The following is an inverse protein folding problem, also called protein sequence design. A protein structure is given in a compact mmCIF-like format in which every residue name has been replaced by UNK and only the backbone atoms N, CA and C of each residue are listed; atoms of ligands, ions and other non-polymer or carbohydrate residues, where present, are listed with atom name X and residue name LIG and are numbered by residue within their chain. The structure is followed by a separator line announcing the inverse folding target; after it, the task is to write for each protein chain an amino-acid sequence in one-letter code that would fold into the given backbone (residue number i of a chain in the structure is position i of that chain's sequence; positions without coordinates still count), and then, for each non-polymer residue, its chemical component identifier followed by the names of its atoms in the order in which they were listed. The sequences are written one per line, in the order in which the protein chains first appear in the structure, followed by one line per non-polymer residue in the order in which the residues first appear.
data_IF_318646035811
#
_entry.id   IF_318646035811
#
_cell.length_a   1.000
_cell.length_b   1.000
_cell.length_c   1.000
_cell.angle_alpha   90.00
_cell.angle_beta   90.00
_cell.angle_gamma   90.00
#
_symmetry.space_group_name_H-M   'P 1'
#
loop_
_entity.id
_entity.type
_entity.pdbx_description
1 polymer ?
#
# COMPACT_ATOMS: atom_id res chain seq x y z
N UNK A 1 2.82 2.46 -21.29
CA UNK A 1 2.97 2.81 -20.13
C UNK A 1 2.93 1.94 -18.91
N UNK A 2 3.88 1.82 -17.66
CA UNK A 2 3.38 0.60 -17.26
C UNK A 2 2.54 0.84 -16.40
N UNK A 3 1.73 -0.44 -15.68
CA UNK A 3 0.44 -0.18 -14.71
C UNK A 3 0.80 -0.70 -13.63
N UNK A 4 -0.06 -0.22 -13.18
CA UNK A 4 0.50 -0.53 -11.10
C UNK A 4 -0.94 -0.88 -10.38
N UNK A 5 -0.87 -2.18 -10.07
CA UNK A 5 -1.98 -2.43 -9.16
C UNK A 5 -1.76 -1.75 -7.90
N UNK A 6 -3.00 -1.72 -7.13
CA UNK A 6 -2.89 -0.92 -5.86
C UNK A 6 -3.65 -1.75 -5.38
N UNK A 7 -3.14 -2.67 -3.92
CA UNK A 7 -3.73 -3.12 -3.17
C UNK A 7 -4.39 -2.43 -1.49
N UNK A 8 -5.39 -2.76 -1.79
CA UNK A 8 -5.82 -2.39 -0.57
C UNK A 8 -6.92 -3.06 0.45
N UNK A 9 -6.01 -3.72 1.81
CA UNK A 9 -6.80 -4.60 2.58
C UNK A 9 -7.79 -3.42 4.18
N UNK A 10 -8.93 -3.44 3.95
CA UNK A 10 -9.77 -2.56 4.87
C UNK A 10 -10.33 -3.63 5.89
N UNK A 11 -10.98 -3.33 6.68
CA UNK A 11 -11.47 -3.35 8.03
C UNK A 11 -12.54 -2.70 8.67
N UNK A 12 -13.24 -2.16 8.38
CA UNK A 12 -13.97 -1.08 9.08
C UNK A 12 -14.02 0.17 9.20
N UNK A 13 -13.29 0.53 7.98
CA UNK A 13 -12.28 1.94 7.85
C UNK A 13 -13.03 2.90 6.97
N UNK A 14 -13.28 4.17 7.55
CA UNK A 14 -14.26 5.18 7.28
C UNK A 14 -13.47 5.42 5.72
N UNK A 15 -12.12 5.86 6.01
CA UNK A 15 -11.43 6.53 5.41
C UNK A 15 -10.95 5.41 3.71
N UNK A 16 -11.59 4.57 3.39
CA UNK A 16 -10.99 3.74 2.47
C UNK A 16 -11.59 4.41 1.03
N UNK A 17 -12.81 4.73 1.37
CA UNK A 17 -13.40 5.61 -0.12
C UNK A 17 -12.62 6.31 -0.72
N UNK A 18 -12.04 7.49 0.47
CA UNK A 18 -11.10 8.75 0.37
C UNK A 18 -9.82 8.32 -0.02
N UNK A 19 -9.17 7.38 0.07
CA UNK A 19 -8.14 6.68 -0.03
C UNK A 19 -7.73 6.36 -1.50
N UNK A 20 -8.90 5.44 -1.91
CA UNK A 20 -9.15 5.17 -3.57
C UNK A 20 -8.96 6.51 -4.20
N UNK A 21 -10.54 7.44 -3.77
CA UNK A 21 -10.35 8.63 -4.20
C UNK A 21 -8.85 9.53 -4.57
N UNK A 22 -8.17 9.31 -3.13
CA UNK A 22 -6.71 10.18 -3.46
C UNK A 22 -6.08 9.76 -4.48
N UNK A 23 -6.06 8.51 -4.15
CA UNK A 23 -4.49 7.63 -5.15
C UNK A 23 -5.30 8.05 -6.33
N UNK A 24 -6.81 7.86 -7.29
CA UNK A 24 -6.89 8.05 -8.72
C UNK A 24 -6.87 9.20 -8.93
N UNK A 25 -7.36 10.65 -8.36
CA UNK A 25 -7.73 11.86 -8.57
C UNK A 25 -5.73 12.46 -8.33
N UNK A 26 -5.18 11.88 -7.70
CA UNK A 26 -3.62 12.88 -7.75
C UNK A 26 -2.84 12.10 -8.56
N UNK A 27 -3.02 10.95 -9.26
CA UNK A 27 -2.13 10.16 -10.23
C UNK A 27 -2.23 10.70 -11.54
N UNK A 28 -0.89 10.59 -11.49
CA UNK A 28 -1.00 11.60 -13.00
C UNK A 28 -1.60 10.73 -14.52
N UNK A 29 -1.22 8.99 -14.25
CA UNK A 29 -1.51 8.08 -15.33
C UNK A 29 -2.56 7.39 -15.05
N UNK A 30 -3.86 8.25 -14.67
CA UNK A 30 -5.15 7.68 -14.17
C UNK A 30 -5.25 6.12 -14.79
N UNK A 31 -5.46 6.38 -16.10
CA UNK A 31 -5.92 4.94 -17.02
C UNK A 31 -5.37 3.91 -16.15
N UNK A 32 -3.70 3.66 -15.92
CA UNK A 32 -2.73 2.94 -15.50
C UNK A 32 -2.76 2.28 -14.21
N UNK A 33 -3.67 2.83 -13.49
CA UNK A 33 -4.20 2.29 -12.57
C UNK A 33 -5.03 1.12 -12.18
N UNK A 34 -5.02 0.55 -11.57
CA UNK A 34 -6.28 -0.63 -10.99
C UNK A 34 -6.19 -0.89 -9.46
N UNK A 35 -7.09 -0.66 -8.69
CA UNK A 35 -7.17 -0.61 -7.50
C UNK A 35 -7.84 -2.58 -6.96
N UNK A 36 -6.77 -3.16 -6.71
CA UNK A 36 -7.69 -4.52 -5.92
C UNK A 36 -7.80 -4.45 -4.37
N UNK A 37 -9.31 -4.28 -4.38
CA UNK A 37 -9.96 -4.21 -2.18
C UNK A 37 -10.46 -5.54 -1.83
N UNK A 38 -9.78 -5.30 -0.82
CA UNK A 38 -10.82 -6.39 0.25
C UNK A 38 -11.30 -5.93 1.25
N UNK A 39 -12.29 -5.26 1.10
CA UNK A 39 -13.06 -4.91 2.27
C UNK A 39 -13.81 -5.88 3.27
N UNK A 40 -13.62 -5.25 4.59
CA UNK A 40 -14.00 -6.89 5.87
C UNK A 40 -15.19 -5.62 6.44
N UNK A 41 -16.75 -5.71 5.94
CA UNK A 41 -17.26 -4.79 6.63
C UNK A 41 -18.93 -5.10 6.48
N UNK A 42 -20.05 -4.61 7.16
CA UNK A 42 -21.06 -5.13 7.13
C UNK A 42 -21.73 -4.07 5.58
N UNK A 43 -21.41 -3.43 5.26
CA UNK A 43 -21.97 -2.90 3.91
C UNK A 43 -21.61 -2.61 3.00
N UNK A 44 -20.12 -2.33 3.10
CA UNK A 44 -19.33 -1.99 1.81
C UNK A 44 -19.39 -0.73 1.76
N UNK A 45 -17.94 -0.12 0.43
CA UNK A 45 -18.29 0.93 0.29
C UNK A 45 -18.76 1.49 -1.26
N UNK A 46 -19.58 2.32 -1.57
CA UNK A 46 -20.80 2.79 -2.71
C UNK A 46 -19.67 2.80 -3.83
N UNK A 47 -19.67 2.02 -4.48
CA UNK A 47 -18.95 2.06 -5.89
C UNK A 47 -19.89 3.36 -7.13
N UNK A 48 -20.98 3.19 -6.98
CA UNK A 48 -21.95 3.62 -8.15
C UNK A 48 -21.86 5.03 -8.51
N UNK A 49 -21.54 5.92 -8.04
CA UNK A 49 -20.96 7.12 -7.79
C UNK A 49 -19.66 7.09 -8.53
N UNK A 50 -18.31 6.20 -8.52
CA UNK A 50 -17.33 6.53 -8.82
C UNK A 50 -17.09 6.58 -10.56
N UNK A 51 -16.80 7.35 -11.04
CA UNK A 51 -16.16 7.47 -12.53
C UNK A 51 -15.66 6.59 -12.89
N UNK A 52 -14.48 6.19 -11.97
CA UNK A 52 -13.39 4.80 -12.56
C UNK A 52 -13.74 3.08 -12.03
N UNK A 53 -14.80 3.55 -11.61
CA UNK A 53 -15.74 1.70 -10.86
C UNK A 53 -14.81 0.72 -11.55
N UNK A 54 -14.87 1.02 -13.03
CA UNK A 54 -14.15 -0.18 -13.63
C UNK A 54 -12.63 -0.25 -13.69
N UNK A 55 -11.70 0.31 -12.73
CA UNK A 55 -10.82 0.28 -12.41
C UNK A 55 -10.43 -0.56 -10.90
N UNK A 56 -11.52 -0.77 -10.53
CA UNK A 56 -11.62 -1.35 -8.94
C UNK A 56 -12.07 -2.71 -8.68
N UNK A 57 -11.25 -3.62 -9.06
CA UNK A 57 -11.38 -5.09 -8.54
C UNK A 57 -11.90 -5.26 -6.97
N UNK A 58 -13.24 -5.46 -6.70
CA UNK A 58 -13.64 -5.35 -5.47
C UNK A 58 -14.19 -6.50 -4.82
N UNK A 59 -13.87 -7.04 -3.42
CA UNK A 59 -14.51 -8.12 -3.06
C UNK A 59 -15.12 -7.38 -1.49
N UNK A 60 -16.13 -7.75 -1.32
CA UNK A 60 -16.55 -7.78 0.26
C UNK A 60 -16.90 -8.73 0.94
N UNK A 61 -16.50 -8.94 2.26
CA UNK A 61 -16.12 -10.00 3.07
C UNK A 61 -16.93 -9.46 4.47
N UNK A 62 -18.12 -9.86 4.89
CA UNK A 62 -18.68 -9.95 5.75
C UNK A 62 -17.59 -10.03 7.33
N UNK A 63 -17.44 -8.94 7.86
CA UNK A 63 -16.63 -8.71 9.39
C UNK A 63 -16.74 -9.97 10.60
N UNK A 64 -17.68 -10.25 10.72
CA UNK A 64 -17.30 -11.62 11.21
C UNK A 64 -17.15 -13.01 10.86
N UNK A 65 -16.69 -12.74 9.27
CA UNK A 65 -16.12 -13.87 8.44
C UNK A 65 -14.13 -13.17 8.44
N UNK A 66 -14.05 -12.08 8.71
CA UNK A 66 -12.49 -11.32 8.93
C UNK A 66 -11.53 -12.39 9.76
N UNK A 67 -10.67 -12.59 8.81
CA UNK A 67 -9.23 -13.08 9.13
C UNK A 67 -8.32 -12.35 9.17
N UNK A 68 -8.15 -11.11 9.78
CA UNK A 68 -7.08 -10.34 9.32
C UNK A 68 -6.17 -9.97 7.84
N UNK A 69 -5.57 -8.73 8.04
CA UNK A 69 -5.11 -7.87 6.79
C UNK A 69 -4.38 -9.12 6.34
N UNK A 70 -3.66 -10.09 6.52
CA UNK A 70 -2.86 -11.37 5.64
C UNK A 70 -3.56 -12.08 4.97
N UNK A 71 -4.74 -12.33 4.82
CA UNK A 71 -6.12 -13.17 4.76
C UNK A 71 -6.67 -11.93 3.30
N UNK A 72 -7.13 -11.10 4.12
CA UNK A 72 -7.40 -9.77 2.84
C UNK A 72 -6.80 -9.37 2.15
N UNK A 73 -5.61 -9.27 2.15
CA UNK A 73 -4.24 -9.20 0.96
C UNK A 73 -4.03 -10.91 0.42
N UNK A 74 -3.97 -11.95 0.82
CA UNK A 74 -4.10 -12.81 -0.34
C UNK A 74 -5.69 -13.41 -1.17
N UNK A 75 -6.19 -12.22 -0.83
CA UNK A 75 -7.32 -12.68 -1.91
C UNK A 75 -7.54 -11.68 -2.73
N UNK A 76 -6.65 -10.42 -2.07
CA UNK A 76 -6.26 -9.21 -3.66
C UNK A 76 -5.63 -10.01 -4.44
N UNK A 77 -4.55 -10.77 -4.08
CA UNK A 77 -3.40 -11.10 -5.04
C UNK A 77 -3.94 -11.74 -6.34
N UNK A 78 -5.39 -12.53 -5.44
CA UNK A 78 -6.02 -13.52 -6.76
C UNK A 78 -6.81 -12.00 -8.20
N UNK A 79 -6.61 -11.01 -7.26
CA UNK A 79 -7.54 -10.00 -8.30
C UNK A 79 -6.34 -9.33 -9.41
N UNK A 80 -5.14 -10.05 -9.54
CA UNK A 80 -3.94 -9.25 -10.14
C UNK A 80 -3.96 -10.09 -11.57
N UNK A 81 -4.18 -9.50 -12.26
CA UNK A 81 -3.57 -9.37 -13.95
C UNK A 81 -2.32 -9.72 -14.91
N UNK A 82 -2.27 -8.28 -15.68
CA UNK A 82 -1.44 -8.09 -16.40
C UNK A 82 -0.30 -6.76 -16.25
N UNK A 83 -0.26 -6.86 -14.44
CA UNK A 83 0.14 -5.09 -14.07
C UNK A 83 1.59 -5.50 -13.92
N UNK A 84 2.28 -4.51 -13.86
CA UNK A 84 4.07 -4.07 -13.76
C UNK A 84 4.04 -4.15 -12.63
N UNK A 85 3.65 -3.52 -11.66
CA UNK A 85 3.96 -3.04 -10.59
C UNK A 85 2.83 -3.29 -9.47
N UNK A 86 3.18 -3.45 -7.89
CA UNK A 86 2.88 -3.97 -7.26
C UNK A 86 2.50 -2.80 -5.89
N UNK A 87 1.95 -1.84 -5.43
CA UNK A 87 1.37 -1.27 -4.81
C UNK A 87 1.00 -1.42 -3.62
N UNK A 88 1.46 -2.29 -2.38
CA UNK A 88 0.48 -2.80 -1.11
C UNK A 88 0.53 -0.70 -0.23
N UNK A 89 -0.49 -1.23 0.30
CA UNK A 89 -1.32 0.38 1.07
C UNK A 89 -2.03 -0.15 2.05
N UNK A 90 -2.06 0.55 3.22
CA UNK A 90 -3.34 0.33 4.37
C UNK A 90 -4.39 1.54 3.78
N UNK A 91 -6.04 1.15 3.96
CA UNK A 91 -7.15 1.82 3.96
C UNK A 91 -7.33 3.28 4.32
N UNK A 92 -6.08 4.02 5.18
CA UNK A 92 -6.32 5.42 5.55
C UNK A 92 -5.09 6.19 4.83
N UNK A 93 -5.17 6.27 3.77
CA UNK A 93 -3.92 7.06 2.88
C UNK A 93 -4.27 8.25 2.32
N UNK A 94 -3.58 9.42 2.21
CA UNK A 94 -3.73 10.36 1.36
C UNK A 94 -2.46 10.63 0.24
N UNK A 95 -2.67 10.57 -1.07
CA UNK A 95 -1.62 10.36 -2.10
C UNK A 95 -1.69 12.00 -2.40
N UNK A 96 -0.01 12.17 -2.77
CA UNK A 96 0.41 13.76 -3.31
C UNK A 96 0.57 13.31 -4.97
N UNK A 97 0.04 14.62 -5.64
CA UNK A 97 -0.17 14.79 -6.85
C UNK A 97 1.21 13.91 -7.59
N UNK A 98 1.00 13.02 -8.98
CA UNK A 98 2.14 12.81 -9.01
C UNK A 98 2.44 11.66 -9.18
N UNK A 99 1.59 10.62 -7.83
CA UNK A 99 2.67 9.76 -7.19
C UNK A 99 3.16 8.33 -7.27
N UNK A 100 2.60 8.35 -8.79
CA UNK A 100 2.95 6.89 -9.76
C UNK A 100 3.48 7.41 -10.41
N UNK A 101 4.21 8.58 -11.12
CA UNK A 101 5.14 8.90 -11.98
C UNK A 101 6.53 9.27 -10.98
N UNK A 102 6.16 9.48 -9.81
CA UNK A 102 7.35 9.94 -8.70
C UNK A 102 7.86 8.61 -8.44
N UNK A 103 6.82 7.44 -8.45
CA UNK A 103 7.16 6.20 -7.17
C UNK A 103 7.81 4.94 -8.44
N UNK A 104 7.58 5.11 -9.88
CA UNK A 104 7.96 4.66 -10.95
C UNK A 104 9.63 5.45 -11.14
N UNK A 105 9.93 6.54 -10.96
CA UNK A 105 10.66 6.71 -11.47
C UNK A 105 11.97 6.77 -10.57
N UNK A 106 11.72 6.95 -9.26
CA UNK A 106 12.16 6.44 -8.11
C UNK A 106 12.77 5.14 -7.98
N UNK A 107 11.50 4.22 -8.45
CA UNK A 107 12.55 2.85 -8.34
C UNK A 107 13.01 2.21 -10.01
N UNK A 108 12.88 2.78 -10.39
CA UNK A 108 13.64 2.57 -11.78
C UNK A 108 15.14 3.24 -11.77
N UNK A 109 15.42 4.39 -10.93
CA UNK A 109 16.82 5.01 -10.63
C UNK A 109 17.14 4.03 -9.50
N UNK A 110 16.49 3.80 -8.50
CA UNK A 110 17.35 2.08 -7.42
C UNK A 110 17.37 1.28 -8.18
N UNK A 111 16.42 0.89 -8.94
CA UNK A 111 17.12 -0.55 -9.65
C UNK A 111 18.34 -0.21 -10.51
N UNK A 112 18.67 0.83 -11.25
CA UNK A 112 20.07 0.93 -11.83
C UNK A 112 21.41 1.27 -10.90
N UNK A 113 21.19 1.11 -9.33
CA UNK A 113 22.01 1.39 -8.47
C UNK A 113 22.25 -0.09 -7.80
N UNK A 114 21.14 -0.67 -7.73
CA UNK A 114 21.20 -2.18 -7.13
C UNK A 114 21.26 -3.61 -7.86
N UNK A 115 22.45 -3.85 -7.97
CA UNK A 115 22.14 -5.87 -8.86
C UNK A 115 21.09 -6.43 -8.33
N UNK A 116 20.05 -5.90 -8.02
CA UNK A 116 19.35 -7.00 -7.26
C UNK A 116 17.56 -7.00 -7.36
N UNK A 117 16.70 -7.79 -6.96
CA UNK A 117 15.51 -7.75 -6.73
C UNK A 117 14.68 -6.10 -5.65
N UNK A 118 14.31 -5.31 -5.93
CA UNK A 118 13.93 -4.34 -5.49
C UNK A 118 12.50 -4.42 -4.78
N UNK A 119 12.35 -3.74 -3.68
CA UNK A 119 11.08 -3.50 -3.11
C UNK A 119 11.49 -2.51 -1.93
N UNK A 120 10.92 -0.96 -2.70
CA UNK A 120 10.68 0.00 -1.42
C UNK A 120 9.85 -0.17 -0.22
N UNK A 121 9.88 0.22 0.94
CA UNK A 121 8.92 0.27 1.51
C UNK A 121 9.24 1.00 2.93
N UNK A 122 8.62 2.13 3.49
CA UNK A 122 8.86 2.72 4.44
C UNK A 122 7.24 2.93 5.15
N UNK A 123 7.28 3.90 6.30
CA UNK A 123 6.24 4.43 7.08
C UNK A 123 5.76 6.23 6.34
N UNK A 124 4.56 5.80 5.65
CA UNK A 124 4.13 7.02 5.30
C UNK A 124 3.77 8.74 6.51
N UNK A 125 3.71 9.73 6.31
CA UNK A 125 3.52 10.38 7.10
C UNK A 125 2.24 9.87 7.80
N UNK A 126 1.86 10.47 9.36
CA UNK A 126 0.92 10.36 9.63
C UNK A 126 -0.30 11.98 9.19
N UNK A 127 -1.47 11.51 9.55
CA UNK A 127 -2.25 13.04 9.42
C UNK A 127 -3.38 12.75 10.38
N UNK A 128 -4.18 13.55 10.17
CA UNK A 128 -5.52 13.83 11.28
C UNK A 128 -6.61 14.33 10.06
N UNK A 129 -7.57 13.67 9.85
CA UNK A 129 -8.78 13.54 9.33
C UNK A 129 -9.36 14.83 10.10
N UNK A 130 -10.28 15.42 9.41
CA UNK A 130 -11.71 16.18 10.22
C UNK A 130 -12.48 15.03 10.35
N UNK A 131 -13.22 15.49 11.41
CA UNK A 131 -15.02 14.82 11.56
C UNK A 131 -16.02 14.56 10.57
N UNK A 132 -15.34 15.31 9.24
CA UNK A 132 -16.33 15.66 8.03
C UNK A 132 -15.47 14.17 6.83
N UNK A 133 -14.72 13.79 7.45
CA UNK A 133 -13.25 13.32 6.00
C UNK A 133 -12.97 14.00 4.75
N UNK A 134 -12.85 15.21 5.17
CA UNK A 134 -12.96 15.84 3.42
C UNK A 134 -11.65 17.34 3.89
N UNK A 135 -11.24 17.03 4.98
CA UNK A 135 -10.00 18.09 5.58
C UNK A 135 -8.85 17.00 6.35
N UNK A 136 -7.84 17.10 5.92
CA UNK A 136 -6.67 16.16 6.02
C UNK A 136 -5.40 17.01 6.06
N UNK A 137 -5.23 17.36 7.56
CA UNK A 137 -3.84 18.08 8.36
C UNK A 137 -2.92 17.31 8.92
N UNK A 138 -1.58 17.41 7.81
CA UNK A 138 -0.73 16.72 8.25
C UNK A 138 0.00 16.65 9.81
N UNK A 139 0.45 15.69 9.56
CA UNK A 139 1.43 15.57 11.29
C UNK A 139 3.11 16.20 10.87
N UNK A 140 2.85 17.49 11.31
CA UNK A 140 4.35 18.23 11.21
C UNK A 140 5.45 18.11 12.13
N UNK A 141 4.95 17.53 13.16
CA UNK A 141 5.75 16.72 14.27
C UNK A 141 7.37 15.76 13.68
N UNK A 142 6.97 14.76 12.42
CA UNK A 142 8.12 14.31 11.28
C UNK A 142 7.79 14.87 10.42
N UNK A 143 8.94 15.77 10.03
CA UNK A 143 9.32 15.59 8.74
C UNK A 143 10.04 14.83 7.74
N UNK A 144 10.38 13.61 8.37
CA UNK A 144 11.43 13.13 7.73
C UNK A 144 10.80 11.46 7.48
N UNK A 145 11.07 11.07 6.46
CA UNK A 145 10.46 9.42 5.90
C UNK A 145 11.11 8.56 7.81
N UNK A 146 9.82 7.79 7.55
CA UNK A 146 9.99 6.93 8.68
C UNK A 146 10.48 5.62 8.51
N UNK A 147 11.58 4.93 9.14
CA UNK A 147 12.32 3.62 8.54
C UNK A 147 11.66 2.52 9.60
N UNK A 148 12.13 1.36 9.45
CA UNK A 148 11.68 0.90 9.92
C UNK A 148 12.77 -0.48 11.02
N UNK A 149 12.68 -0.28 12.24
CA UNK A 149 14.06 -1.11 12.81
C UNK A 149 13.22 -2.16 14.18
N UNK A 150 13.78 -3.28 14.43
CA UNK A 150 13.42 -3.86 15.68
C UNK A 150 13.27 -2.98 17.12
N UNK A 151 12.35 -3.12 17.67
CA UNK A 151 12.20 -2.91 18.82
C UNK A 151 13.35 -3.83 20.01
N UNK A 152 14.42 -2.98 20.54
CA UNK A 152 14.92 -3.49 20.98
C UNK A 152 14.34 -4.47 22.48
N UNK A 153 14.84 -5.96 23.13
CA UNK A 153 14.45 -6.08 24.21
C UNK A 153 13.44 -6.82 24.54
N UNK A 154 12.22 -7.12 23.27
CA UNK A 154 11.28 -7.85 23.26
C UNK A 154 11.35 -9.34 21.79
N UNK A 155 11.88 -10.31 22.80
CA UNK A 155 11.31 -11.34 21.95
C UNK A 155 10.47 -11.81 23.19
N UNK A 156 9.04 -12.43 22.34
CA UNK A 156 8.21 -13.14 23.15
C UNK A 156 8.53 -13.83 23.64
N UNK A 157 8.33 -15.00 24.65
CA UNK A 157 8.26 -16.39 24.96
C UNK A 157 8.42 -17.77 24.00
N UNK A 158 7.36 -17.00 22.98
CA UNK A 158 7.04 -17.79 21.25
C UNK A 158 7.89 -18.00 20.68
N UNK A 159 8.64 -17.02 20.46
CA UNK A 159 10.12 -16.81 19.87
C UNK A 159 9.95 -16.24 18.56
N UNK A 160 7.77 -15.42 18.95
CA UNK A 160 8.04 -14.12 18.03
C UNK A 160 8.49 -12.57 18.03
N UNK A 161 9.07 -12.09 17.36
CA UNK A 161 9.64 -10.57 17.17
C UNK A 161 8.31 -9.69 17.63
N UNK A 162 8.39 -8.89 18.57
CA UNK A 162 7.46 -8.16 19.24
C UNK A 162 8.00 -6.21 18.41
N UNK A 163 6.77 -6.10 17.65
CA UNK A 163 7.21 -5.28 17.32
C UNK A 163 8.11 -4.04 16.55
N UNK A 164 7.57 -3.80 15.39
CA UNK A 164 8.46 -2.94 14.59
C UNK A 164 8.64 -1.63 15.22
N UNK A 165 9.96 -0.48 15.09
CA UNK A 165 9.40 0.39 15.61
C UNK A 165 10.12 1.32 14.49
N UNK A 166 9.14 2.79 14.37
CA UNK A 166 9.77 3.54 13.02
C UNK A 166 10.63 4.23 13.80
N UNK A 167 11.41 4.84 13.20
CA UNK A 167 12.59 6.06 13.32
C UNK A 167 12.89 7.21 12.28
N UNK A 168 12.82 8.19 12.75
CA UNK A 168 13.27 9.23 12.06
C UNK A 168 14.37 9.10 11.18
N UNK A 169 14.68 8.39 9.89
CA UNK A 169 15.84 7.99 9.12
C UNK A 169 16.27 9.48 8.45
N UNK A 170 17.08 9.97 9.26
CA UNK A 170 18.23 10.76 9.20
C UNK A 170 18.84 11.33 8.01
N UNK A 171 18.44 10.96 6.63
CA UNK A 171 18.75 10.96 5.63
C UNK A 171 17.74 11.08 4.29
N UNK A 172 17.67 12.00 3.33
CA UNK A 172 17.10 12.02 2.45
C UNK A 172 17.31 10.46 0.99
N UNK A 173 18.15 10.02 1.33
CA UNK A 173 18.25 9.04 0.53
C UNK A 173 18.08 7.47 0.80
N UNK A 174 17.65 6.73 0.04
CA UNK A 174 16.94 5.54 0.44
C UNK A 174 18.13 4.54 1.50
N UNK A 175 17.76 3.85 2.53
CA UNK A 175 18.51 2.89 3.02
C UNK A 175 18.09 1.50 3.13
N UNK A 176 19.18 0.92 2.40
CA UNK A 176 19.25 -1.01 2.69
C UNK A 176 18.35 -1.09 4.26
N UNK A 177 16.94 -1.83 3.97
CA UNK A 177 16.23 -2.24 5.22
C UNK A 177 16.17 -3.40 5.46
N UNK A 178 15.73 -4.30 6.49
CA UNK A 178 15.97 -6.06 6.84
C UNK A 178 14.81 -5.89 7.11
N UNK A 179 13.21 -5.09 7.13
CA UNK A 179 11.78 -5.37 7.30
C UNK A 179 11.05 -4.50 6.56
N UNK A 180 10.39 -5.27 6.05
CA UNK A 180 9.32 -4.26 4.97
C UNK A 180 7.93 -4.05 6.20
N UNK A 181 7.62 -2.69 5.64
CA UNK A 181 6.59 -2.53 6.64
C UNK A 181 4.98 -2.91 5.63
N UNK A 182 4.03 -2.98 5.98
CA UNK A 182 2.97 -3.81 5.59
C UNK A 182 1.98 -2.93 4.93
N UNK A 183 2.10 -1.79 5.63
CA UNK A 183 1.34 -0.71 4.60
C UNK A 183 2.03 0.36 4.16
N UNK A 184 3.17 0.06 3.18
CA UNK A 184 3.21 0.47 1.98
C UNK A 184 4.75 -0.43 1.47
N UNK A 185 4.47 -1.52 0.67
CA UNK A 185 5.24 -1.95 -0.51
C UNK A 185 5.12 -1.32 -1.45
N UNK A 186 6.14 -0.84 -2.47
CA UNK A 186 6.16 -0.85 -3.92
C UNK A 186 7.21 -1.56 -4.68
N UNK A 187 6.61 -2.85 -5.17
CA UNK A 187 8.29 -3.26 -6.11
C UNK A 187 7.33 -3.96 -7.63
N UNK A 188 8.46 -4.01 -8.84
CA UNK A 188 7.76 -5.05 -9.65
C UNK A 188 7.01 -6.33 -9.57
N UNK A 189 6.10 -6.18 -10.01
CA UNK A 189 5.36 -7.24 -9.65
C UNK A 189 5.56 -8.69 -9.75
N UNK A 190 6.79 -9.13 -10.49
CA UNK A 190 7.72 -10.60 -10.90
C UNK A 190 8.02 -10.63 -9.80
N UNK A 191 8.51 -9.24 -8.36
CA UNK A 191 9.33 -10.11 -7.25
C UNK A 191 8.23 -10.25 -6.39
N UNK A 192 7.11 -9.56 -6.05
CA UNK A 192 5.69 -9.63 -4.92
C UNK A 192 4.76 -10.38 -5.08
N UNK A 193 4.85 -11.62 -5.92
CA UNK A 193 4.42 -12.22 -6.06
C UNK A 193 4.41 -13.73 -7.15
N UNK A 194 4.25 -14.71 -6.76
CA UNK A 194 4.34 -15.79 -8.19
C UNK A 194 3.27 -15.09 -8.97
N UNK A 195 3.65 -14.55 -10.04
CA UNK A 195 2.84 -14.22 -11.40
C UNK A 195 2.09 -15.74 -11.78
N UNK A 196 0.48 -15.78 -12.30
CA UNK A 196 -0.15 -16.47 -12.59
C UNK A 196 0.41 -17.11 -14.17
N UNK A 197 1.69 -15.93 -14.28
CA UNK A 197 2.59 -16.61 -15.54
C UNK A 197 3.44 -17.82 -15.33
N UNK A 198 3.90 -17.86 -13.89
CA UNK A 198 4.83 -19.04 -13.23
C UNK A 198 4.47 -20.19 -13.75
N UNK A 199 3.37 -20.37 -13.28
CA UNK A 199 2.16 -21.61 -13.32
C UNK A 199 2.44 -22.06 -14.80
N UNK A 200 2.67 -21.55 -15.72
CA UNK A 200 2.62 -22.24 -16.71
C UNK A 200 3.57 -23.25 -17.10
N UNK A 201 4.11 -24.28 -15.99
CA UNK A 201 5.17 -25.22 -16.66
C UNK A 201 3.89 -26.76 -17.71
#
# INVERSE_FOLDING_TARGET
MKKIFVSIASYQDPLLLETICSAYENAKYKDFITFGVCEQSSNGIDLDNIKFKNQIRYELIDPVMAKGPCYARSRIQSLINDEDYYLQIDSHMIFYQGWDEILIKYFNWLQQQINSDLVITGYPRSFKANESLDEFELNIKYKDTLGITFREGRIFEDGHYSMQKSYPANTDLPVQGLLVAGGFIFSCLLYTSPSPRDNRV
#
